data_IF_448175717593
#
_entry.id   IF_448175717593
#
_cell.length_a   1.000
_cell.length_b   1.000
_cell.length_c   1.000
_cell.angle_alpha   90.00
_cell.angle_beta   90.00
_cell.angle_gamma   90.00
#
_symmetry.space_group_name_H-M   'P 1'
#
loop_
_entity.id
_entity.type
_entity.pdbx_description
1 polymer ?
#
# COMPACT_ATOMS: atom_id res chain seq x y z
N UNK A 1 -5.87 -6.32 8.93
CA UNK A 1 -6.37 -5.56 8.18
C UNK A 1 -5.05 -4.19 8.42
N UNK A 2 -4.74 -3.85 7.60
CA UNK A 2 -3.74 -2.07 7.68
C UNK A 2 -4.68 -1.23 7.18
N UNK A 3 -4.42 -0.27 7.81
CA UNK A 3 -4.94 1.29 8.27
C UNK A 3 -4.54 1.85 7.41
N UNK A 4 -4.78 3.50 7.27
CA UNK A 4 -4.19 4.56 6.66
C UNK A 4 -2.81 4.67 7.03
N UNK A 5 -2.96 4.33 8.59
CA UNK A 5 -1.37 4.96 9.03
C UNK A 5 -0.32 3.84 8.64
N UNK A 6 -0.66 2.72 8.25
CA UNK A 6 0.24 1.68 7.09
C UNK A 6 0.77 1.82 6.32
N UNK A 7 0.55 2.74 5.63
CA UNK A 7 0.83 3.33 3.94
C UNK A 7 0.92 4.19 3.90
N UNK A 8 1.94 4.91 2.90
CA UNK A 8 2.41 6.31 2.79
C UNK A 8 1.33 7.14 1.74
N UNK A 9 0.58 7.92 2.68
CA UNK A 9 -0.51 8.38 2.13
C UNK A 9 -0.10 9.46 0.68
N UNK A 10 1.03 10.29 0.99
CA UNK A 10 1.80 10.85 0.01
C UNK A 10 2.46 9.95 -1.07
N UNK A 11 2.17 9.16 -1.11
CA UNK A 11 3.13 8.50 -2.43
C UNK A 11 2.80 9.06 -3.72
N UNK A 12 1.60 8.74 -4.58
CA UNK A 12 1.12 9.41 -5.73
C UNK A 12 1.02 10.46 -5.98
N UNK A 13 0.47 11.72 -4.29
CA UNK A 13 0.73 12.74 -4.89
C UNK A 13 1.89 13.53 -5.06
N UNK A 14 3.74 12.52 -5.21
CA UNK A 14 4.46 13.10 -4.92
C UNK A 14 5.16 12.78 -6.11
N UNK A 15 4.33 12.32 -7.67
CA UNK A 15 4.20 12.60 -8.85
C UNK A 15 3.95 13.24 -9.91
N UNK A 16 4.05 13.60 -10.82
CA UNK A 16 3.42 14.81 -11.72
C UNK A 16 2.41 14.15 -12.58
N UNK A 17 1.21 15.10 -12.91
CA UNK A 17 0.25 14.12 -13.39
C UNK A 17 0.08 13.44 -14.27
N UNK A 18 0.63 13.45 -15.12
CA UNK A 18 0.79 12.50 -15.90
C UNK A 18 2.14 11.27 -16.35
N UNK A 19 2.54 11.33 -15.04
CA UNK A 19 3.12 9.96 -14.37
C UNK A 19 2.70 8.60 -14.76
N UNK A 20 3.09 7.51 -14.87
CA UNK A 20 2.23 5.96 -15.01
C UNK A 20 1.30 5.85 -13.54
N UNK A 21 1.33 6.39 -12.84
CA UNK A 21 0.92 5.82 -11.72
C UNK A 21 -0.28 6.38 -11.30
N UNK A 22 -0.96 7.45 -11.95
CA UNK A 22 -1.85 7.97 -11.39
C UNK A 22 -2.64 7.24 -12.41
N UNK A 23 -2.58 7.21 -14.30
CA UNK A 23 -3.59 6.37 -14.53
C UNK A 23 -3.64 4.75 -14.16
N UNK A 24 -2.77 4.19 -13.51
CA UNK A 24 -2.63 2.73 -12.85
C UNK A 24 -3.69 2.51 -12.05
N UNK A 25 -3.48 3.54 -11.35
CA UNK A 25 -4.55 3.88 -9.83
C UNK A 25 -5.67 4.13 -10.38
N UNK A 26 -6.13 4.44 -11.07
CA UNK A 26 -7.89 5.06 -11.50
C UNK A 26 -7.71 3.38 -12.31
N UNK A 27 -7.60 2.57 -12.50
CA UNK A 27 -7.82 1.30 -13.32
C UNK A 27 -7.92 0.26 -11.86
N UNK A 28 -6.68 0.31 -10.87
CA UNK A 28 -6.87 -0.51 -9.85
C UNK A 28 -8.24 -0.47 -9.02
N UNK A 29 -8.58 -1.89 -8.87
CA UNK A 29 -9.78 -2.01 -8.64
C UNK A 29 -10.05 -3.13 -7.13
N UNK A 30 -11.21 -2.96 -6.01
CA UNK A 30 -10.79 -3.86 -5.23
C UNK A 30 -10.92 -5.52 -5.78
N UNK A 31 -9.76 -6.17 -5.10
CA UNK A 31 -9.59 -7.51 -4.96
C UNK A 31 -8.53 -7.48 -6.05
N UNK A 32 -7.93 -6.28 -6.70
CA UNK A 32 -6.79 -6.71 -7.11
C UNK A 32 -5.72 -7.24 -6.77
N UNK A 33 -5.10 -8.19 -7.41
CA UNK A 33 -3.69 -8.59 -6.65
C UNK A 33 -2.71 -7.58 -7.21
N UNK A 34 -1.62 -7.71 -6.02
CA UNK A 34 -0.77 -7.01 -5.97
C UNK A 34 0.57 -7.60 -5.36
N UNK A 35 2.00 -7.32 -5.39
CA UNK A 35 3.25 -7.54 -4.45
C UNK A 35 3.89 -6.67 -4.06
N UNK A 36 3.57 -7.35 -2.70
CA UNK A 36 4.52 -6.28 -2.24
C UNK A 36 6.45 -6.81 -2.21
N UNK A 37 6.50 -5.40 -2.37
CA UNK A 37 8.23 -5.79 -3.00
C UNK A 37 9.23 -5.37 -1.67
N UNK A 38 10.12 -5.87 -1.13
CA UNK A 38 11.03 -5.20 0.16
C UNK A 38 12.38 -5.15 -0.68
N UNK A 39 12.97 -4.17 -0.37
CA UNK A 39 14.43 -3.55 -0.96
C UNK A 39 14.82 -2.60 0.24
N UNK A 40 15.81 -3.25 0.76
CA UNK A 40 16.35 -2.47 2.22
C UNK A 40 15.05 -2.15 3.22
N UNK A 41 14.63 -0.42 3.06
CA UNK A 41 13.78 0.09 3.83
C UNK A 41 12.71 0.23 3.08
N UNK A 42 12.55 0.07 1.25
CA UNK A 42 11.61 0.43 0.80
C UNK A 42 10.53 -1.19 0.79
N UNK A 43 9.00 -0.52 1.00
CA UNK A 43 7.65 -1.54 1.53
C UNK A 43 7.35 -1.24 0.13
N UNK A 44 6.99 -1.32 -1.40
CA UNK A 44 6.34 -0.77 -2.39
C UNK A 44 5.38 -1.85 -2.59
N UNK A 45 4.18 -1.70 -2.98
CA UNK A 45 3.01 -2.19 -3.46
C UNK A 45 3.10 -2.16 -5.12
N UNK A 46 3.14 -3.14 -5.75
CA UNK A 46 3.24 -3.06 -6.94
C UNK A 46 1.91 -3.85 -7.64
N UNK A 47 1.65 -3.52 -8.57
CA UNK A 47 0.68 -4.46 -9.56
C UNK A 47 1.75 -5.63 -10.18
N UNK A 48 0.75 -6.52 -10.70
CA UNK A 48 1.32 -7.84 -11.14
C UNK A 48 2.09 -7.52 -12.52
N UNK A 49 2.33 -6.13 -13.53
CA UNK A 49 2.94 -5.23 -14.29
C UNK A 49 3.84 -4.44 -13.81
N UNK A 50 4.40 -4.99 -12.46
CA UNK A 50 5.88 -3.90 -11.72
C UNK A 50 5.34 -2.65 -11.78
N UNK A 51 4.10 -2.06 -11.75
CA UNK A 51 4.28 -0.29 -11.37
C UNK A 51 4.08 -0.68 -9.81
N UNK A 52 4.37 0.65 -9.78
CA UNK A 52 4.84 0.91 -8.10
C UNK A 52 2.84 2.30 -8.10
N UNK A 53 2.13 1.27 -7.34
CA UNK A 53 0.87 2.00 -6.32
C UNK A 53 0.97 2.78 -5.36
N UNK A 54 1.59 1.90 -4.12
CA UNK A 54 1.96 2.58 -2.92
C UNK A 54 3.12 2.21 -2.31
N UNK A 55 3.21 2.31 -1.01
CA UNK A 55 4.71 1.85 -0.41
C UNK A 55 3.75 1.81 1.10
N UNK A 56 4.31 0.90 1.52
CA UNK A 56 3.65 0.54 3.06
C UNK A 56 4.73 1.89 4.11
N UNK A 57 3.97 2.33 5.03
CA UNK A 57 4.44 3.67 5.88
C UNK A 57 5.71 3.12 6.29
N UNK A 58 7.07 3.59 6.63
CA UNK A 58 7.99 3.47 7.38
C UNK A 58 7.83 2.86 8.26
N UNK A 59 7.06 3.81 9.55
CA UNK A 59 6.37 2.74 11.00
C UNK A 59 5.49 1.48 10.87
N UNK A 60 4.86 0.97 9.65
CA UNK A 60 4.17 -0.14 9.18
C UNK A 60 4.95 -1.39 10.20
N UNK A 61 4.80 -1.82 11.02
CA UNK A 61 4.47 -2.98 11.65
C UNK A 61 3.90 -4.29 11.15
N UNK A 62 4.07 -4.53 10.59
CA UNK A 62 3.84 -6.15 9.67
C UNK A 62 4.33 -7.33 11.04
N UNK A 63 3.34 -8.09 11.01
CA UNK A 63 3.09 -9.34 11.77
C UNK A 63 4.50 -10.18 11.60
N UNK A 64 5.06 -10.69 12.31
CA UNK A 64 5.99 -11.95 11.67
C UNK A 64 5.22 -12.96 10.80
N UNK A 65 5.88 -13.72 10.10
CA UNK A 65 5.90 -14.62 9.26
C UNK A 65 5.81 -14.28 7.73
N UNK A 66 5.97 -14.45 6.31
CA UNK A 66 5.93 -14.93 5.32
C UNK A 66 4.12 -14.03 4.81
N UNK A 67 4.54 -13.45 3.73
CA UNK A 67 2.87 -12.91 3.23
C UNK A 67 3.01 -13.74 1.88
N UNK A 68 1.43 -14.46 1.95
CA UNK A 68 1.65 -15.14 0.81
C UNK A 68 0.78 -14.62 -0.02
N UNK A 69 0.11 -13.29 -0.03
CA UNK A 69 -1.09 -12.67 -0.71
C UNK A 69 -1.31 -11.33 -0.23
N UNK A 70 -1.49 -10.26 -1.35
CA UNK A 70 -1.50 -9.21 -1.15
C UNK A 70 -2.44 -8.97 -2.30
N UNK A 71 -3.87 -7.81 -1.82
CA UNK A 71 -5.12 -7.26 -2.53
C UNK A 71 -5.22 -6.26 -2.29
N UNK A 72 -5.30 -5.64 -2.93
CA UNK A 72 -6.49 -4.50 -3.23
C UNK A 72 -7.80 -4.22 -2.03
N UNK A 73 -7.70 -3.63 -0.98
CA UNK A 73 -9.31 -4.02 -0.25
C UNK A 73 -9.58 -2.70 -0.45
N UNK A 74 -9.05 -1.61 -0.87
CA UNK A 74 -9.56 0.03 -0.82
C UNK A 74 -8.75 0.34 -2.03
N UNK A 75 -9.83 1.38 -2.79
CA UNK A 75 -8.93 2.00 -2.74
C UNK A 75 -9.67 3.65 -3.12
N UNK A 76 -9.19 4.95 -2.36
CA UNK A 76 -9.18 5.56 -1.76
C UNK A 76 -9.25 6.90 -2.15
N UNK A 77 -9.66 8.18 -2.56
CA UNK A 77 -9.02 9.66 -3.24
C UNK A 77 -9.01 10.13 -1.69
N UNK A 78 -7.90 11.24 -2.08
CA UNK A 78 -6.59 11.62 -1.58
C UNK A 78 -6.69 12.92 -2.05
N UNK A 79 -6.11 14.20 -1.05
CA UNK A 79 -6.17 15.61 -1.08
C UNK A 79 -5.22 16.10 -0.74
N UNK A 80 -4.30 17.09 -0.84
CA UNK A 80 -3.09 18.41 0.03
C UNK A 80 -3.61 18.40 0.83
N UNK A 81 -4.89 18.61 1.50
CA UNK A 81 -5.60 19.19 2.19
C UNK A 81 -5.90 18.07 3.35
N UNK A 82 -5.59 17.09 3.24
CA UNK A 82 -5.53 16.03 3.48
C UNK A 82 -4.01 15.53 4.21
N UNK A 83 -3.70 16.06 3.92
CA UNK A 83 -1.35 16.33 4.26
C UNK A 83 -1.32 16.82 5.02
N UNK A 84 -0.51 17.00 6.16
CA UNK A 84 0.05 17.54 6.50
C UNK A 84 1.07 18.64 6.07
N UNK A 85 1.00 20.24 6.37
CA UNK A 85 1.40 21.26 5.50
C UNK A 85 3.04 20.64 5.67
N UNK A 86 3.86 20.50 6.27
CA UNK A 86 5.19 20.02 6.59
C UNK A 86 6.01 18.88 5.37
N UNK A 87 4.80 17.81 4.49
CA UNK A 87 4.88 17.34 3.47
C UNK A 87 4.50 17.88 2.32
N UNK A 88 3.64 18.74 1.86
CA UNK A 88 2.91 19.77 0.90
C UNK A 88 3.99 20.01 -0.06
N UNK A 89 5.56 20.34 0.74
CA UNK A 89 6.68 20.81 -0.48
C UNK A 89 6.67 20.10 -1.51
N UNK A 90 6.37 18.20 -1.31
CA UNK A 90 6.66 17.33 -2.16
C UNK A 90 5.59 16.86 -3.46
N UNK A 91 4.58 17.47 -2.74
CA UNK A 91 3.25 17.24 -3.76
C UNK A 91 3.04 17.92 -5.14
N UNK A 92 3.05 17.19 -5.62
CA UNK A 92 3.04 17.59 -7.46
C UNK A 92 1.86 17.23 -8.02
N UNK A 93 0.60 17.25 -7.23
CA UNK A 93 -0.58 17.34 -7.18
C UNK A 93 -1.44 18.24 -6.56
N UNK A 94 -2.61 18.05 -6.61
CA UNK A 94 -3.82 18.18 -5.23
C UNK A 94 -4.49 17.75 -5.17
N UNK A 95 -4.99 16.49 -5.93
CA UNK A 95 -5.82 15.45 -5.71
C UNK A 95 -5.08 13.84 -6.39
N UNK A 96 -5.04 12.88 -5.65
CA UNK A 96 -4.58 11.88 -6.31
C UNK A 96 -5.33 10.15 -5.67
N UNK A 97 -5.43 9.22 -6.54
CA UNK A 97 -5.69 8.04 -5.95
C UNK A 97 -5.05 7.28 -5.08
N UNK A 98 -5.08 6.46 -3.84
CA UNK A 98 -4.08 5.35 -3.13
C UNK A 98 -5.03 4.24 -2.68
N UNK A 99 -4.15 3.22 -2.81
CA UNK A 99 -4.39 1.87 -2.91
C UNK A 99 -4.28 1.34 -0.91
N UNK A 100 -5.28 0.58 -0.25
CA UNK A 100 -5.11 0.28 0.86
C UNK A 100 -5.10 -1.43 0.89
N UNK A 101 -4.15 -1.79 0.91
CA UNK A 101 -3.84 -3.63 0.66
C UNK A 101 -4.59 -4.11 2.08
N UNK A 102 -4.95 -5.29 1.79
CA UNK A 102 -5.19 -6.29 2.36
C UNK A 102 -3.63 -7.73 2.66
N UNK A 103 -3.44 -7.71 3.56
CA UNK A 103 -1.76 -9.24 3.54
C UNK A 103 -2.77 -9.99 4.09
N UNK A 104 -2.19 -11.52 3.85
CA UNK A 104 -2.45 -12.84 4.07
C UNK A 104 -1.23 -12.90 4.65
N UNK A 105 -1.07 -13.38 5.85
CA UNK A 105 0.34 -13.50 6.60
C UNK A 105 0.53 -15.04 7.21
N UNK A 106 1.47 -15.87 6.62
CA UNK A 106 1.55 -17.17 7.34
C UNK A 106 2.28 -17.06 7.97
N UNK A 107 2.30 -17.60 9.09
CA UNK A 107 3.02 -17.45 10.30
C UNK A 107 4.40 -18.11 10.30
N UNK A 108 5.80 -18.07 10.37
CA UNK A 108 6.71 -19.33 10.20
C UNK A 108 6.86 -20.33 11.75
N UNK A 109 6.14 -20.96 12.18
CA UNK A 109 6.31 -21.96 12.79
C UNK A 109 4.68 -22.99 12.91
N UNK A 110 4.78 -24.18 13.82
CA UNK A 110 3.56 -25.28 13.45
C UNK A 110 2.66 -24.90 14.00
N UNK A 111 1.37 -23.68 13.76
CA UNK A 111 0.37 -23.81 14.22
C UNK A 111 -0.33 -25.33 14.97
N UNK A 112 0.30 -25.91 16.44
CA UNK A 112 0.16 -27.03 17.32
C UNK A 112 -1.94 -26.38 17.72
N UNK A 113 -2.35 -27.31 16.40
CA UNK A 113 -4.17 -26.83 16.64
C UNK A 113 -4.43 -27.13 17.76
N UNK A 114 -4.71 -26.24 18.64
CA UNK A 114 -5.53 -26.09 20.19
C UNK A 114 -6.77 -27.10 19.92
N UNK A 115 -6.93 -27.78 20.35
CA UNK A 115 -8.07 -29.67 19.92
C UNK A 115 -9.01 -28.77 20.81
N UNK A 116 -10.12 -28.40 20.36
CA UNK A 116 -11.44 -27.55 20.72
C UNK A 116 -11.89 -29.05 21.06
N UNK A 117 -12.18 -29.21 22.87
CA UNK A 117 -13.02 -29.28 23.70
C UNK A 117 -14.86 -29.73 23.46
#
# INVERSE_FOLDING_TARGET
>A
MLSQSNVDLGHAGCFAAKQPVHRTLSQVSYGDELALVITGERRELRTLQGVVVGKLARKAVLPSGRVTQVTVESVMHWSRLHTDPDHHRRLRVDEWWMVLPRLVIKPEGDFKGGERI
#
